data_IF_147685972178
#
_entry.id   IF_147685972178
#
_cell.length_a   1.000
_cell.length_b   1.000
_cell.length_c   1.000
_cell.angle_alpha   90.00
_cell.angle_beta   90.00
_cell.angle_gamma   90.00
#
_symmetry.space_group_name_H-M   'P 1'
#
loop_
_entity.id
_entity.type
_entity.pdbx_description
1 polymer ?
#
# COMPACT_ATOMS: atom_id res chain seq x y z
N UNK A 1 -3.29 7.35 -3.78
CA UNK A 1 -1.85 7.33 -3.28
C UNK A 1 -1.17 8.35 -2.84
N UNK A 2 -1.13 8.68 -1.32
CA UNK A 2 -0.25 10.12 -0.98
C UNK A 2 0.64 9.44 -0.11
N UNK A 3 1.28 8.39 -0.40
CA UNK A 3 2.88 8.23 -0.19
C UNK A 3 3.62 7.40 -1.00
N UNK A 4 4.49 7.52 -1.78
CA UNK A 4 5.02 6.86 -2.97
C UNK A 4 6.84 7.34 -2.87
N UNK A 5 7.33 5.54 -2.95
CA UNK A 5 8.92 5.75 -2.99
C UNK A 5 9.21 4.91 -3.91
N UNK A 6 9.90 5.40 -4.78
CA UNK A 6 10.16 4.02 -6.04
C UNK A 6 11.33 3.13 -5.53
N UNK A 7 11.10 2.11 -6.10
CA UNK A 7 11.52 1.08 -5.73
C UNK A 7 11.34 0.48 -4.42
N UNK A 8 10.41 0.76 -3.79
CA UNK A 8 9.97 0.33 -2.30
C UNK A 8 8.36 0.26 -2.50
N UNK A 9 7.79 1.27 -2.64
CA UNK A 9 5.79 0.88 -2.68
C UNK A 9 5.40 2.26 -2.44
N UNK A 10 4.13 2.21 -3.05
CA UNK A 10 2.92 3.13 -3.10
C UNK A 10 2.31 2.81 -2.07
N UNK A 11 1.63 4.01 -1.63
CA UNK A 11 0.45 3.61 -0.12
C UNK A 11 -0.76 4.42 -0.24
N UNK A 12 -1.59 4.20 0.03
CA UNK A 12 -3.36 4.80 -0.28
C UNK A 12 -4.43 4.19 0.59
N UNK A 13 -5.22 4.74 0.17
CA UNK A 13 -6.59 4.13 0.63
C UNK A 13 -7.05 4.82 2.30
N UNK A 14 -6.30 6.55 2.53
CA UNK A 14 -6.75 6.88 3.33
C UNK A 14 -7.58 8.00 2.85
N UNK A 15 -9.14 8.04 3.11
CA UNK A 15 -10.36 8.67 2.66
C UNK A 15 -10.00 10.06 2.94
N UNK A 16 -9.14 10.82 3.77
CA UNK A 16 -8.81 12.35 3.77
C UNK A 16 -7.04 12.76 2.50
N UNK A 17 -6.90 11.44 2.60
CA UNK A 17 -5.72 11.72 1.81
C UNK A 17 -4.51 12.47 2.10
N UNK A 18 -4.50 12.20 3.64
CA UNK A 18 -3.03 12.80 4.43
C UNK A 18 -2.22 11.86 5.06
N UNK A 19 -2.94 10.52 4.72
CA UNK A 19 -1.70 9.57 5.60
C UNK A 19 -2.06 9.21 7.06
N UNK A 20 -3.10 10.44 7.57
CA UNK A 20 -3.47 10.05 9.02
C UNK A 20 -5.24 9.76 9.04
N UNK A 21 -6.09 9.69 8.02
CA UNK A 21 -7.11 9.30 8.14
C UNK A 21 -7.16 7.75 8.14
N UNK A 22 -8.28 7.09 8.25
CA UNK A 22 -8.71 5.89 8.07
C UNK A 22 -10.03 6.15 7.88
N UNK A 23 -11.37 4.90 8.37
CA UNK A 23 -12.45 4.07 7.71
C UNK A 23 -12.81 4.75 9.19
N UNK A 24 -12.71 4.40 10.09
CA UNK A 24 -13.34 4.88 11.62
C UNK A 24 -12.92 3.63 12.79
N UNK A 25 -12.45 2.87 12.28
CA UNK A 25 -12.16 1.32 12.59
C UNK A 25 -10.82 0.85 12.62
N UNK A 26 -10.79 -0.14 13.35
CA UNK A 26 -9.50 -0.86 13.44
C UNK A 26 -9.47 -2.40 13.58
N UNK A 27 -8.67 -3.04 12.96
CA UNK A 27 -8.87 -4.78 13.10
C UNK A 27 -7.61 -5.12 12.96
N UNK A 28 -7.49 -6.16 13.60
CA UNK A 28 -6.02 -6.88 14.37
C UNK A 28 -5.45 -7.62 13.01
N UNK A 29 -4.41 -7.50 13.23
CA UNK A 29 -3.08 -8.72 12.01
C UNK A 29 -3.40 -10.13 12.12
N UNK A 30 -3.19 -9.96 10.76
CA UNK A 30 -3.22 -11.84 10.22
C UNK A 30 -1.94 -11.65 9.72
N UNK A 31 -1.06 -12.38 10.59
CA UNK A 31 0.25 -12.64 10.27
C UNK A 31 0.54 -14.24 10.25
N UNK A 32 -0.08 -14.86 9.99
CA UNK A 32 -0.21 -16.35 9.12
C UNK A 32 0.68 -16.29 8.12
N UNK A 33 1.57 -17.52 7.58
CA UNK A 33 1.89 -17.49 6.22
C UNK A 33 3.03 -17.11 6.21
N UNK A 34 3.51 -16.88 4.68
CA UNK A 34 5.03 -16.56 4.79
C UNK A 34 4.77 -14.93 4.39
N UNK A 35 5.58 -14.06 5.44
CA UNK A 35 5.89 -12.88 5.22
C UNK A 35 6.55 -12.46 4.12
N UNK A 36 6.52 -12.73 3.29
CA UNK A 36 7.22 -12.44 1.90
C UNK A 36 6.85 -10.84 1.06
N UNK A 37 7.40 -9.98 1.23
CA UNK A 37 7.12 -8.59 0.43
C UNK A 37 7.56 -7.72 -0.61
N UNK A 38 7.16 -9.06 -1.65
CA UNK A 38 8.12 -9.10 -2.80
C UNK A 38 7.42 -7.90 -3.80
N UNK A 39 7.87 -7.54 -4.90
CA UNK A 39 7.15 -7.12 -6.23
C UNK A 39 5.54 -7.37 -6.47
N UNK A 40 4.75 -6.53 -6.14
CA UNK A 40 3.20 -6.93 -6.72
C UNK A 40 2.52 -7.10 -5.39
N UNK A 41 3.24 -7.20 -4.13
CA UNK A 41 2.62 -7.76 -2.73
C UNK A 41 1.35 -6.45 -2.25
N UNK A 42 0.31 -7.17 -1.90
CA UNK A 42 -0.64 -5.90 -1.65
C UNK A 42 -0.48 -6.19 0.24
N UNK A 43 -0.08 -5.12 0.88
CA UNK A 43 -0.82 -5.29 2.25
C UNK A 43 -1.32 -3.80 3.01
N UNK A 44 -1.35 -4.36 4.88
CA UNK A 44 -2.42 -3.36 4.86
C UNK A 44 -1.30 -2.66 5.79
N UNK A 45 -0.99 -1.38 5.49
CA UNK A 45 -0.50 0.07 6.47
C UNK A 45 -0.91 -0.34 7.67
N UNK A 46 -0.02 -0.06 9.18
CA UNK A 46 -0.46 0.05 10.42
C UNK A 46 0.51 1.38 11.14
N UNK A 47 -0.37 1.55 12.16
CA UNK A 47 0.88 1.99 13.21
C UNK A 47 0.98 1.87 14.63
N UNK A 48 1.48 0.43 13.77
CA UNK A 48 1.60 -0.74 15.31
C UNK A 48 0.84 -1.96 15.17
N UNK A 49 1.16 -3.41 15.75
CA UNK A 49 0.26 -4.18 16.39
C UNK A 49 -1.29 -4.07 15.86
N UNK A 50 -1.78 -4.73 15.52
CA UNK A 50 -3.66 -4.42 15.41
C UNK A 50 -3.92 -2.90 15.00
N UNK A 51 -3.79 -1.96 14.35
CA UNK A 51 -4.13 -0.87 13.93
C UNK A 51 -4.20 -1.32 12.14
N UNK A 52 -4.73 -1.80 11.94
CA UNK A 52 -5.12 -2.22 10.00
C UNK A 52 -6.47 -1.22 9.96
N UNK A 53 -6.80 -0.25 9.09
CA UNK A 53 -8.07 0.54 9.12
C UNK A 53 -8.15 0.06 7.09
N UNK A 54 -8.13 1.49 6.82
CA UNK A 54 -7.87 1.33 5.03
C UNK A 54 -6.85 1.50 4.59
N UNK A 55 -6.01 1.74 5.43
CA UNK A 55 -4.55 1.87 4.31
C UNK A 55 -4.12 1.00 3.77
N UNK A 56 -3.09 0.97 2.95
CA UNK A 56 -2.58 -0.52 2.30
C UNK A 56 -1.61 0.07 1.39
N UNK A 57 -0.07 -0.63 1.03
CA UNK A 57 0.74 -0.48 0.53
C UNK A 57 0.78 -1.36 -0.77
N UNK A 58 1.26 -1.39 -2.09
CA UNK A 58 1.42 -2.42 -3.12
C UNK A 58 3.17 -1.89 -2.69
N UNK A 59 4.05 -3.00 -3.07
CA UNK A 59 5.07 -3.17 -3.13
C UNK A 59 5.91 -2.63 -4.63
N UNK A 60 6.31 -2.03 -4.88
CA UNK A 60 6.95 -1.12 -6.17
C UNK A 60 8.33 -2.14 -6.83
N UNK A 61 9.05 -2.72 -5.19
CA UNK A 61 10.21 -3.93 -5.80
C UNK A 61 9.91 -4.32 -4.34
N UNK A 62 10.95 -5.14 -3.89
CA UNK A 62 11.26 -6.36 -3.50
C UNK A 62 11.36 -5.41 -1.90
N UNK A 63 10.75 -5.68 -1.15
CA UNK A 63 10.74 -4.50 0.44
C UNK A 63 11.34 -5.76 1.58
N UNK A 64 12.47 -5.54 1.69
CA UNK A 64 12.70 -6.23 3.03
C UNK A 64 12.14 -5.94 4.72
N UNK A 65 10.55 -5.91 4.61
CA UNK A 65 10.06 -5.46 5.84
C UNK A 65 10.00 -6.25 6.80
N UNK A 66 9.74 -6.51 7.63
CA UNK A 66 9.57 -7.22 9.07
C UNK A 66 7.98 -7.83 8.87
N UNK A 67 7.87 -8.91 9.06
CA UNK A 67 6.80 -9.34 9.04
C UNK A 67 5.91 -8.69 9.95
N UNK A 68 5.26 -8.07 9.86
CA UNK A 68 4.03 -7.59 10.44
C UNK A 68 2.95 -6.47 9.79
N UNK A 69 3.21 -6.55 8.89
CA UNK A 69 1.91 -5.73 8.02
C UNK A 69 1.32 -6.96 7.23
N UNK A 70 0.10 -6.98 7.56
CA UNK A 70 -0.60 -7.99 7.14
C UNK A 70 -0.95 -8.13 5.33
N UNK A 71 -1.01 -8.82 4.55
CA UNK A 71 -0.59 -9.36 3.56
C UNK A 71 -2.01 -9.57 3.20
N UNK A 72 -2.49 -8.66 2.39
CA UNK A 72 -3.93 -9.68 1.70
C UNK A 72 -4.13 -9.72 0.07
N UNK A 73 -2.99 -9.72 -0.84
CA UNK A 73 -3.22 -10.31 -2.22
C UNK A 73 -1.77 -9.60 -2.75
N UNK A 74 -2.22 -9.60 -4.18
CA UNK A 74 -0.94 -9.73 -4.86
C UNK A 74 -1.85 -8.64 -6.10
N UNK A 75 -1.63 -8.06 -6.72
CA UNK A 75 -1.51 -7.36 -8.07
C UNK A 75 -1.23 -8.24 -9.23
N UNK A 76 -2.40 -9.03 -9.71
CA UNK A 76 -2.28 -10.07 -10.64
C UNK A 76 -2.37 -9.44 -12.44
N UNK A 77 -2.81 -8.32 -12.28
CA UNK A 77 -2.48 -7.26 -14.14
C UNK A 77 -2.48 -5.37 -13.26
N UNK A 78 -2.14 -4.73 -13.85
CA UNK A 78 -2.25 -3.28 -14.00
C UNK A 78 -0.99 -3.12 -13.16
N UNK A 79 0.08 -4.05 -13.21
CA UNK A 79 1.49 -3.30 -12.28
C UNK A 79 2.06 -2.50 -12.87
N UNK A 80 1.74 -2.23 -14.34
CA UNK A 80 2.30 -0.85 -14.98
C UNK A 80 1.44 0.49 -14.82
N UNK A 81 0.44 0.29 -14.08
CA UNK A 81 -0.21 1.37 -13.30
C UNK A 81 0.81 1.76 -12.17
N UNK A 82 1.04 1.07 -11.22
CA UNK A 82 2.10 0.78 -10.19
C UNK A 82 3.43 1.45 -10.31
N UNK A 83 3.91 1.13 -11.42
CA UNK A 83 5.17 1.61 -12.13
C UNK A 83 4.91 3.29 -12.70
N UNK A 84 3.61 3.53 -13.21
CA UNK A 84 3.68 5.02 -13.52
C UNK A 84 3.76 5.58 -12.50
N UNK A 85 3.13 5.00 -11.41
CA UNK A 85 2.69 5.83 -10.01
C UNK A 85 4.11 6.41 -9.17
N UNK A 86 5.01 5.27 -9.23
CA UNK A 86 6.00 5.29 -8.57
C UNK A 86 7.38 6.08 -9.20
N UNK A 87 6.98 5.89 -10.99
CA UNK A 87 8.09 7.03 -11.68
C UNK A 87 7.65 8.56 -11.82
N UNK A 88 6.36 9.23 -10.98
CA UNK A 88 5.84 10.21 -10.82
C UNK A 88 6.83 11.29 -9.60
N UNK A 89 6.92 12.40 -9.72
CA UNK A 89 7.54 13.34 -8.87
C UNK A 89 6.77 13.30 -7.85
N UNK A 90 7.91 13.47 -6.31
CA UNK A 90 6.88 13.63 -5.10
C UNK A 90 7.58 14.93 -4.35
N UNK A 91 7.32 15.43 -3.20
CA UNK A 91 8.11 16.54 -2.55
C UNK A 91 8.63 15.40 -1.17
N UNK A 92 9.60 15.88 -0.47
CA UNK A 92 10.03 16.06 0.46
C UNK A 92 9.51 15.29 1.21
N UNK A 93 7.86 14.84 1.69
CA UNK A 93 7.21 14.05 2.46
C UNK A 93 6.95 12.76 1.85
N UNK A 94 7.23 12.53 0.44
CA UNK A 94 7.64 11.42 -0.07
C UNK A 94 5.71 10.85 -0.56
N UNK A 95 5.00 13.05 -0.82
CA UNK A 95 3.81 12.65 -1.29
C UNK A 95 3.52 13.00 -3.02
N UNK A 96 3.32 12.37 -3.99
CA UNK A 96 3.55 13.04 -5.00
C UNK A 96 2.95 14.62 -5.30
N UNK A 97 3.25 14.96 -6.27
CA UNK A 97 3.00 16.39 -6.53
C UNK A 97 1.94 16.74 -7.02
N UNK A 98 1.26 15.76 -8.05
CA UNK A 98 0.08 15.67 -8.91
C UNK A 98 -1.05 14.51 -8.08
N UNK A 99 -1.84 14.70 -7.74
CA UNK A 99 -2.36 13.51 -7.04
C UNK A 99 -2.91 12.27 -8.18
N UNK A 100 -2.74 11.41 -7.51
CA UNK A 100 -2.74 10.06 -8.01
C UNK A 100 -4.13 9.05 -7.26
N UNK A 101 -5.02 9.22 -7.74
CA UNK A 101 -6.37 8.64 -7.66
C UNK A 101 -6.77 7.25 -8.19
N UNK A 102 -7.35 6.62 -7.18
CA UNK A 102 -8.02 5.40 -7.50
C UNK A 102 -9.03 5.28 -8.12
N UNK A 103 -9.61 5.38 -9.06
CA UNK A 103 -10.75 5.35 -9.73
C UNK A 103 -11.20 3.61 -9.81
N UNK A 104 -10.76 2.93 -9.62
CA UNK A 104 -11.08 1.47 -9.91
C UNK A 104 -10.08 0.22 -8.87
N UNK A 105 -10.63 -0.56 -8.47
CA UNK A 105 -9.71 -1.65 -7.69
C UNK A 105 -10.77 -2.83 -7.95
N UNK A 106 -10.75 -3.64 -8.64
CA UNK A 106 -10.93 -4.98 -8.71
C UNK A 106 -9.82 -6.28 -8.33
N UNK A 107 -11.10 -7.06 -6.95
CA UNK A 107 -10.43 -7.55 -6.12
C UNK A 107 -11.08 -9.14 -6.51
N UNK A 108 -9.96 -10.05 -7.30
CA UNK A 108 -10.23 -11.54 -7.50
C UNK A 108 -9.77 -12.46 -6.62
N UNK A 109 -10.35 -13.63 -6.06
CA UNK A 109 -10.36 -14.44 -5.25
C UNK A 109 -10.24 -15.56 -6.24
N UNK A 110 -9.45 -16.13 -5.86
CA UNK A 110 -8.86 -17.82 -6.31
C UNK A 110 -8.81 -18.88 -5.31
#
# INVERSE_FOLDING_TARGET
FHRVISGFMIQGGDPTGTGRGGPGYQFRDELEGPGDYSRGTVAMANSGPNTNGSQFFICHGDAGLPHSYTIIGKVTSGINAVDSIAAGETDAGDRPTEDCVINSMIITES
#
